data_IF_885147853698
#
_entry.id   IF_885147853698
#
_cell.length_a   1.000
_cell.length_b   1.000
_cell.length_c   1.000
_cell.angle_alpha   90.00
_cell.angle_beta   90.00
_cell.angle_gamma   90.00
#
_symmetry.space_group_name_H-M   'P 1'
#
loop_
_entity.id
_entity.type
_entity.pdbx_description
1 polymer ?
#
# COMPACT_ATOMS: atom_id res chain seq x y z
N UNK A 1 11.89 1.72 -3.45
CA UNK A 1 11.01 1.30 -2.29
C UNK A 1 9.90 0.47 -3.43
N UNK A 2 8.99 -0.03 -2.85
CA UNK A 2 8.30 -0.59 -3.40
C UNK A 2 6.57 -0.88 -2.39
N UNK A 3 5.41 -0.62 -2.37
CA UNK A 3 4.42 -1.31 -1.58
C UNK A 3 3.49 -2.47 -3.10
N UNK A 4 2.48 -2.86 -2.73
CA UNK A 4 1.66 -4.00 -2.95
C UNK A 4 0.45 -3.75 -2.64
N UNK A 5 -0.99 -3.28 -2.94
CA UNK A 5 -2.06 -3.13 -2.29
C UNK A 5 -3.09 -3.76 -2.71
N UNK A 6 -3.60 -5.03 -2.31
CA UNK A 6 -4.24 -6.74 -2.74
C UNK A 6 -5.99 -5.69 -2.04
N UNK A 7 -7.02 -5.60 -3.12
CA UNK A 7 -8.31 -5.46 -2.66
C UNK A 7 -8.23 -3.88 -2.31
N UNK A 8 -7.49 -3.39 -3.48
CA UNK A 8 -7.76 -1.60 -3.04
C UNK A 8 -9.36 -0.70 -2.75
N UNK A 9 -9.22 -0.13 -1.65
CA UNK A 9 -10.22 0.49 -1.35
C UNK A 9 -11.84 -0.37 -1.06
N UNK A 10 -10.97 -1.79 -1.13
CA UNK A 10 -12.28 -2.48 -0.27
C UNK A 10 -11.81 -2.92 1.18
N UNK A 11 -12.93 -3.29 2.45
CA UNK A 11 -12.57 -3.40 3.47
C UNK A 11 -11.72 -4.69 3.72
N UNK A 12 -11.54 -5.65 2.65
CA UNK A 12 -10.33 -6.56 2.81
C UNK A 12 -9.08 -6.10 2.19
N UNK A 13 -8.77 -5.15 2.19
CA UNK A 13 -7.60 -4.16 1.95
C UNK A 13 -6.45 -5.11 2.40
N UNK A 14 -5.21 -5.72 1.91
CA UNK A 14 -4.22 -5.65 2.15
C UNK A 14 -2.62 -5.52 1.84
N UNK A 15 -1.69 -4.66 2.35
CA UNK A 15 -0.70 -3.98 1.62
C UNK A 15 0.58 -4.49 2.60
N UNK A 16 1.95 -4.83 1.57
CA UNK A 16 3.20 -5.16 2.34
C UNK A 16 4.10 -4.27 1.34
N UNK A 17 5.30 -3.53 2.10
CA UNK A 17 6.25 -2.94 1.42
C UNK A 17 7.22 -3.99 1.49
N UNK A 18 8.34 -3.39 0.11
CA UNK A 18 9.73 -4.34 0.25
C UNK A 18 10.22 -3.58 -0.92
N UNK A 19 11.54 -4.08 -1.00
CA UNK A 19 12.22 -3.65 -2.24
C UNK A 19 11.97 -4.07 -3.27
N UNK A 20 12.32 -3.70 -4.43
CA UNK A 20 12.24 -4.59 -5.60
C UNK A 20 12.61 -5.80 -5.87
N UNK A 21 14.59 -6.09 -5.23
CA UNK A 21 14.52 -7.09 -5.08
C UNK A 21 14.17 -8.23 -4.24
N UNK A 22 13.32 -7.77 -3.18
CA UNK A 22 12.38 -8.53 -2.59
C UNK A 22 11.14 -8.91 -2.69
N UNK A 23 10.64 -7.96 -3.28
CA UNK A 23 8.97 -8.18 -4.22
C UNK A 23 8.74 -9.76 -4.04
N UNK A 24 9.51 -10.45 -4.93
CA UNK A 24 8.61 -11.85 -5.43
C UNK A 24 8.16 -12.51 -4.08
N UNK A 25 9.28 -12.73 -2.90
CA UNK A 25 9.35 -13.27 -1.75
C UNK A 25 8.50 -12.98 -0.92
N UNK A 26 8.45 -11.29 -0.79
CA UNK A 26 7.22 -11.08 -0.11
C UNK A 26 5.73 -11.10 -0.28
N UNK A 27 5.21 -11.39 -1.87
CA UNK A 27 4.28 -11.69 -2.24
C UNK A 27 4.07 -12.89 -2.05
N UNK A 28 5.25 -14.04 -1.62
CA UNK A 28 4.82 -15.12 -1.46
C UNK A 28 4.25 -15.07 0.12
N UNK A 29 5.47 -14.83 0.93
CA UNK A 29 5.64 -15.10 2.02
C UNK A 29 4.18 -14.54 2.73
N UNK A 30 3.68 -13.32 1.83
CA UNK A 30 2.63 -12.78 2.80
C UNK A 30 1.53 -13.44 1.65
N UNK A 31 1.44 -14.15 1.25
CA UNK A 31 0.15 -14.68 0.10
C UNK A 31 -0.65 -13.64 0.04
N UNK A 32 0.07 -12.31 -1.04
CA UNK A 32 -1.00 -11.30 -1.65
C UNK A 32 -0.93 -11.97 -3.52
N UNK A 33 -2.22 -11.94 -3.59
CA UNK A 33 -3.17 -12.69 -4.71
C UNK A 33 -3.76 -11.13 -5.58
N UNK A 34 -4.15 -11.38 -6.79
CA UNK A 34 -5.00 -10.69 -7.47
C UNK A 34 -6.13 -10.37 -7.07
N UNK A 35 -7.59 -9.36 -6.95
CA UNK A 35 -6.91 -8.35 -7.77
C UNK A 35 -5.57 -7.31 -6.75
N UNK A 36 -4.16 -6.79 -7.52
CA UNK A 36 -3.40 -6.14 -6.55
C UNK A 36 -2.96 -4.64 -7.43
N UNK A 37 -2.41 -3.73 -6.89
CA UNK A 37 -2.04 -2.84 -7.33
C UNK A 37 -0.51 -2.45 -7.10
N UNK A 38 0.44 -2.65 -7.46
CA UNK A 38 2.21 -2.19 -7.11
C UNK A 38 2.52 -0.80 -7.44
N UNK A 39 3.03 -0.48 -6.49
CA UNK A 39 3.55 1.06 -6.44
C UNK A 39 5.26 1.18 -6.17
N UNK A 40 6.29 1.86 -7.10
CA UNK A 40 7.34 1.60 -6.90
C UNK A 40 7.73 3.16 -7.75
N UNK A 41 9.23 3.21 -6.28
CA UNK A 41 9.25 4.44 -6.41
C UNK A 41 9.47 5.09 -5.26
N UNK A 42 9.87 6.15 -5.06
CA UNK A 42 9.80 7.62 -3.71
C UNK A 42 8.34 7.97 -3.03
N UNK A 43 6.89 7.71 -4.28
CA UNK A 43 5.81 8.05 -4.64
C UNK A 43 4.76 7.01 -3.20
N UNK A 44 5.97 6.53 -2.38
CA UNK A 44 4.91 5.98 -0.70
C UNK A 44 5.18 7.31 -0.45
N UNK A 45 6.32 8.05 0.06
CA UNK A 45 6.21 9.03 0.72
C UNK A 45 4.94 9.83 0.50
N UNK A 46 5.07 10.27 -0.46
CA UNK A 46 3.64 11.35 -1.04
C UNK A 46 2.16 10.25 -0.44
N UNK A 47 2.16 8.99 -0.63
CA UNK A 47 0.89 8.84 0.41
C UNK A 47 0.74 8.58 1.83
N UNK A 48 1.76 8.44 2.43
CA UNK A 48 2.29 8.97 3.89
C UNK A 48 1.76 10.24 4.10
N UNK A 49 2.16 11.35 3.20
CA UNK A 49 1.74 12.68 3.64
C UNK A 49 0.19 12.78 3.42
N UNK A 50 -0.37 11.83 2.41
CA UNK A 50 -2.01 12.41 2.38
C UNK A 50 -2.50 11.52 2.84
N UNK A 51 -2.77 9.88 3.48
CA UNK A 51 -2.60 9.49 3.89
C UNK A 51 -3.17 10.30 5.94
N UNK A 52 -2.15 11.06 6.41
CA UNK A 52 -1.76 11.91 7.19
C UNK A 52 -2.91 13.20 7.12
N UNK A 53 -3.64 13.90 6.01
CA UNK A 53 -4.87 14.44 5.50
C UNK A 53 -6.15 14.43 6.03
N UNK A 54 -6.19 13.24 5.55
CA UNK A 54 -7.61 12.52 5.80
C UNK A 54 -8.28 12.42 6.90
N UNK A 55 -7.85 12.05 7.97
CA UNK A 55 -7.92 11.67 9.26
C UNK A 55 -7.83 13.19 10.36
N UNK A 56 -7.51 14.15 9.38
CA UNK A 56 -7.43 15.37 9.81
C UNK A 56 -8.84 16.15 9.59
N UNK A 57 -9.63 15.91 8.71
CA UNK A 57 -10.78 16.64 7.98
C UNK A 57 -11.76 16.03 8.68
N UNK A 58 -11.79 14.49 9.13
CA UNK A 58 -13.11 14.09 10.10
C UNK A 58 -13.53 14.71 11.53
N UNK A 59 -12.69 15.36 11.68
CA UNK A 59 -12.83 16.18 12.64
C UNK A 59 -13.27 17.27 13.53
N UNK A 60 -13.65 17.79 11.81
CA UNK A 60 -13.90 19.61 12.06
C UNK A 60 -15.73 19.97 11.19
N UNK A 61 -16.44 18.22 11.44
CA UNK A 61 -17.44 18.51 11.00
C UNK A 61 -18.41 18.30 12.12
#
# INVERSE_FOLDING_TARGET
PVAIIQNASLPTQRHAVATLGSLRATIEREGLQSPSVIVVGDVLQGLAAVASKSAHQQKQA
#
